data_IF_993471131241
#
_entry.id   IF_993471131241
#
_cell.length_a   1.000
_cell.length_b   1.000
_cell.length_c   1.000
_cell.angle_alpha   90.00
_cell.angle_beta   90.00
_cell.angle_gamma   90.00
#
_symmetry.space_group_name_H-M   'P 1'
#
loop_
_entity.id
_entity.type
_entity.pdbx_description
1 polymer ?
#
# COMPACT_ATOMS: atom_id res chain seq x y z
N UNK A 1 -8.14 12.18 -18.35
CA UNK A 1 -8.83 11.20 -17.70
C UNK A 1 -10.11 11.29 -18.01
N UNK A 2 -11.01 10.58 -19.08
CA UNK A 2 -12.46 11.21 -18.87
C UNK A 2 -13.00 10.15 -18.17
N UNK A 3 -12.76 9.40 -17.33
CA UNK A 3 -13.09 8.12 -16.14
C UNK A 3 -13.88 9.09 -14.87
N UNK A 4 -14.61 8.94 -14.26
CA UNK A 4 -15.37 9.41 -13.27
C UNK A 4 -14.91 8.25 -11.68
N UNK A 5 -14.01 8.49 -10.49
CA UNK A 5 -13.59 7.89 -9.97
C UNK A 5 -14.71 7.42 -9.25
N UNK A 6 -14.42 5.64 -8.74
CA UNK A 6 -15.39 4.89 -8.23
C UNK A 6 -16.54 5.61 -8.17
N UNK A 7 -17.38 5.34 -9.44
CA UNK A 7 -18.69 5.72 -10.13
C UNK A 7 -19.60 4.96 -9.47
N UNK A 8 -19.15 3.84 -8.90
CA UNK A 8 -20.40 2.91 -9.00
C UNK A 8 -20.51 2.64 -7.06
N UNK A 9 -20.04 3.46 -6.30
CA UNK A 9 -20.23 3.73 -4.89
C UNK A 9 -20.80 4.73 -4.40
N UNK A 10 -21.47 4.82 -3.09
CA UNK A 10 -22.55 5.66 -3.16
C UNK A 10 -21.86 6.94 -2.32
N UNK A 11 -22.34 8.19 -2.13
CA UNK A 11 -21.75 9.26 -2.10
C UNK A 11 -21.95 9.55 -0.89
N UNK A 12 -21.87 10.87 0.32
CA UNK A 12 -22.33 11.41 1.11
C UNK A 12 -22.77 12.82 0.34
N UNK A 13 -23.58 13.61 1.07
CA UNK A 13 -24.39 15.03 0.61
C UNK A 13 -23.13 15.91 0.76
N UNK A 14 -21.87 15.98 1.45
CA UNK A 14 -20.97 16.06 1.21
C UNK A 14 -19.80 16.03 -0.16
N UNK A 15 -20.18 14.50 -0.76
CA UNK A 15 -19.27 14.07 -1.93
C UNK A 15 -18.66 13.38 -1.61
N UNK A 16 -18.41 12.97 -0.49
CA UNK A 16 -17.35 11.45 0.02
C UNK A 16 -17.60 10.46 -0.76
N UNK A 17 -16.57 9.17 -0.64
CA UNK A 17 -17.09 8.42 -1.26
C UNK A 17 -17.09 7.12 0.52
N UNK A 18 -18.33 6.43 0.40
CA UNK A 18 -18.41 5.36 1.31
C UNK A 18 -18.38 3.90 0.75
N UNK A 19 -17.17 3.87 0.68
CA UNK A 19 -16.66 2.48 0.45
C UNK A 19 -17.00 1.14 1.70
N UNK A 20 -17.56 0.27 1.11
CA UNK A 20 -18.35 -1.00 2.08
C UNK A 20 -16.98 -1.28 2.70
N UNK A 21 -17.33 -2.61 3.63
CA UNK A 21 -16.35 -3.40 4.47
C UNK A 21 -15.63 -4.32 3.68
N UNK A 22 -14.18 -4.34 3.88
CA UNK A 22 -13.78 -5.35 3.01
C UNK A 22 -13.49 -6.67 3.93
N UNK A 23 -13.44 -6.86 4.88
CA UNK A 23 -13.22 -8.15 5.91
C UNK A 23 -13.73 -9.29 5.05
N UNK A 24 -14.75 -9.93 4.25
CA UNK A 24 -15.01 -10.53 4.11
C UNK A 24 -14.62 -10.82 2.81
N UNK A 25 -14.04 -10.01 1.58
CA UNK A 25 -13.23 -9.46 0.81
C UNK A 25 -12.02 -10.45 1.19
N UNK A 26 -11.01 -10.25 2.09
CA UNK A 26 -9.81 -10.29 2.46
C UNK A 26 -9.82 -11.33 3.37
N UNK A 27 -10.84 -12.39 4.14
CA UNK A 27 -10.78 -14.12 4.47
C UNK A 27 -10.60 -14.23 3.21
N UNK A 28 -10.79 -14.50 1.74
CA UNK A 28 -10.79 -14.68 0.86
C UNK A 28 -9.63 -14.90 0.21
N UNK A 29 -8.95 -14.00 0.19
CA UNK A 29 -7.54 -13.64 -0.35
C UNK A 29 -6.14 -13.61 0.53
N UNK A 30 -6.63 -12.91 1.78
CA UNK A 30 -5.19 -13.51 2.54
C UNK A 30 -5.62 -13.85 3.40
N UNK A 31 -3.92 -14.28 4.39
CA UNK A 31 -3.89 -14.94 5.87
C UNK A 31 -4.48 -14.33 7.00
N UNK A 32 -5.47 -15.07 7.40
CA UNK A 32 -5.99 -14.90 9.07
C UNK A 32 -5.48 -13.62 9.65
N UNK A 33 -3.95 -14.11 9.81
CA UNK A 33 -2.76 -13.07 10.36
C UNK A 33 -2.95 -11.73 9.86
N UNK A 34 -3.53 -11.21 8.38
CA UNK A 34 -3.24 -9.85 8.17
C UNK A 34 -4.49 -9.58 9.00
N UNK A 35 -5.55 -9.66 9.35
CA UNK A 35 -6.65 -9.16 9.78
C UNK A 35 -6.52 -8.73 11.22
N UNK A 36 -5.12 -8.77 11.77
CA UNK A 36 -4.55 -9.06 13.06
C UNK A 36 -4.18 -7.48 12.67
N UNK A 37 -3.77 -6.78 12.32
CA UNK A 37 -2.71 -5.43 11.35
C UNK A 37 -3.90 -4.53 11.24
N UNK A 38 -4.23 -3.26 12.08
CA UNK A 38 -4.89 -2.27 12.19
C UNK A 38 -4.94 -1.34 11.15
N UNK A 39 -3.88 -1.53 10.53
CA UNK A 39 -3.65 -0.61 9.05
C UNK A 39 -3.51 -1.30 7.80
N UNK A 40 -4.24 -0.77 6.97
CA UNK A 40 -4.70 -1.04 6.00
C UNK A 40 -5.77 -0.70 4.99
N UNK A 41 -4.73 -0.15 3.74
CA UNK A 41 -5.90 0.38 2.52
C UNK A 41 -7.28 -0.55 2.35
N UNK A 42 -8.48 -0.01 2.20
CA UNK A 42 -9.97 -0.61 2.18
C UNK A 42 -9.67 -1.47 0.90
N UNK A 43 -9.66 -2.38 0.45
CA UNK A 43 -9.66 -3.36 -0.86
C UNK A 43 -10.53 -2.76 -2.27
N UNK A 44 -11.55 -2.35 -1.59
CA UNK A 44 -12.35 -1.54 -2.59
C UNK A 44 -12.08 -0.62 -3.39
N UNK A 45 -11.49 0.81 -2.05
CA UNK A 45 -10.72 1.55 -1.88
C UNK A 45 -9.58 1.18 -3.33
N UNK A 46 -8.46 0.17 -3.07
CA UNK A 46 -7.65 0.03 -3.87
C UNK A 46 -8.15 -0.52 -5.22
N UNK A 47 -9.28 -1.11 -5.50
CA UNK A 47 -9.46 -1.76 -6.99
C UNK A 47 -9.95 -0.30 -7.81
N UNK A 48 -10.63 0.64 -6.94
CA UNK A 48 -11.36 1.88 -7.90
C UNK A 48 -9.99 2.74 -7.91
N UNK A 49 -9.24 2.88 -7.43
CA UNK A 49 -7.39 3.12 -8.00
C UNK A 49 -7.39 2.71 -8.80
N UNK A 50 -6.59 1.59 -8.97
CA UNK A 50 -6.46 0.46 -10.01
C UNK A 50 -7.13 1.12 -11.31
N UNK A 51 -8.47 0.56 -11.19
CA UNK A 51 -9.48 0.77 -12.55
C UNK A 51 -9.24 2.48 -13.08
N UNK A 52 -9.27 3.30 -12.50
CA UNK A 52 -9.19 4.56 -12.38
C UNK A 52 -7.87 4.97 -13.28
N UNK A 53 -6.50 4.94 -12.51
CA UNK A 53 -5.17 5.28 -12.79
C UNK A 53 -4.96 4.50 -14.27
N UNK A 54 -5.18 2.75 -14.46
CA UNK A 54 -4.39 1.95 -14.88
C UNK A 54 -5.48 1.35 -16.45
N UNK A 55 -4.78 0.55 -17.41
CA UNK A 55 -5.23 -0.30 -18.33
C UNK A 55 -5.37 -1.65 -17.75
N UNK A 56 -5.52 -2.65 -18.24
CA UNK A 56 -5.23 -3.77 -18.13
C UNK A 56 -3.64 -3.83 -18.98
N UNK A 57 -2.80 -4.98 -18.75
CA UNK A 57 -1.46 -5.07 -19.28
C UNK A 57 -0.40 -3.27 -18.70
N UNK A 58 -0.74 -3.20 -18.25
CA UNK A 58 0.04 -1.86 -17.45
C UNK A 58 0.65 -2.54 -16.29
N UNK A 59 1.71 -2.36 -15.45
CA UNK A 59 2.47 -2.49 -14.61
C UNK A 59 2.16 -1.01 -13.23
N UNK A 60 1.75 -2.06 -12.24
CA UNK A 60 1.22 -1.17 -11.02
C UNK A 60 2.99 -1.79 -10.04
N UNK A 61 3.28 -0.55 -9.05
CA UNK A 61 4.09 -0.91 -7.88
C UNK A 61 3.70 0.10 -6.96
N UNK A 62 3.93 -1.41 -5.82
CA UNK A 62 3.54 -0.43 -4.37
C UNK A 62 4.94 -0.79 -4.00
N UNK A 63 5.98 0.66 -3.45
CA UNK A 63 6.90 0.75 -2.88
C UNK A 63 7.42 0.14 -1.77
N UNK A 64 5.97 0.01 -0.40
CA UNK A 64 5.65 0.06 0.58
C UNK A 64 4.68 -0.50 1.01
N UNK A 65 4.91 -1.99 0.51
CA UNK A 65 3.32 -2.91 0.06
C UNK A 65 2.46 -3.22 1.15
N UNK A 66 3.49 -3.53 2.75
CA UNK A 66 3.03 -4.16 3.69
C UNK A 66 2.64 -5.57 3.51
N UNK A 67 0.73 -5.70 3.43
CA UNK A 67 0.35 -6.91 3.58
C UNK A 67 0.16 -7.56 1.98
N UNK A 68 0.61 -6.74 0.74
CA UNK A 68 0.71 -6.43 -0.32
C UNK A 68 -0.96 -6.28 -1.14
N UNK A 69 -2.03 -5.65 -0.78
CA UNK A 69 -3.17 -5.33 -1.06
C UNK A 69 -3.18 -4.65 -2.34
N UNK A 70 -1.98 -4.07 -2.87
CA UNK A 70 -1.98 -3.99 -4.57
C UNK A 70 -2.02 -5.07 -5.40
N UNK A 71 -2.34 -6.40 -4.83
CA UNK A 71 -1.98 -7.96 -5.92
C UNK A 71 -3.54 -8.16 -6.00
N UNK A 72 -4.16 -7.14 -5.86
CA UNK A 72 -5.74 -7.47 -6.34
C UNK A 72 -5.70 -6.84 -8.14
N UNK A 73 -4.77 -6.12 -8.18
CA UNK A 73 -4.47 -5.44 -9.72
C UNK A 73 -4.25 -6.66 -10.56
N UNK A 74 -3.73 -7.58 -10.25
CA UNK A 74 -3.55 -9.26 -10.65
C UNK A 74 -4.70 -9.27 -11.22
N UNK A 75 -5.68 -9.62 -10.67
CA UNK A 75 -7.15 -10.32 -10.56
C UNK A 75 -7.98 -9.34 -11.70
N UNK A 76 -7.78 -8.10 -12.01
CA UNK A 76 -8.24 -7.40 -13.10
C UNK A 76 -7.35 -7.62 -13.96
N UNK A 77 -5.87 -7.83 -14.12
CA UNK A 77 -5.12 -8.08 -15.61
C UNK A 77 -4.23 -6.83 -15.76
N UNK A 78 -3.58 -6.57 -14.41
CA UNK A 78 -2.50 -5.82 -14.32
C UNK A 78 -1.55 -6.88 -13.65
N UNK A 79 -0.09 -5.95 -14.13
CA UNK A 79 1.28 -6.45 -13.76
C UNK A 79 1.41 -6.30 -12.71
N UNK A 80 1.96 -6.99 -11.45
CA UNK A 80 1.80 -5.78 -10.10
C UNK A 80 2.94 -6.64 -9.61
N UNK A 81 3.99 -5.22 -8.70
CA UNK A 81 5.41 -5.43 -8.33
C UNK A 81 4.90 -4.84 -6.65
N UNK A 82 5.20 -5.40 -5.99
CA UNK A 82 4.98 -5.49 -4.43
C UNK A 82 6.05 -5.36 -3.96
N UNK A 83 6.66 -4.47 -2.89
CA UNK A 83 8.23 -3.94 -2.15
C UNK A 83 7.92 -3.81 -0.85
N UNK A 84 8.57 -4.62 -0.25
CA UNK A 84 8.54 -4.59 1.08
C UNK A 84 9.56 -4.99 1.66
N UNK A 85 9.93 -3.96 2.78
CA UNK A 85 11.09 -4.55 3.79
C UNK A 85 10.81 -5.03 4.81
N UNK A 86 9.52 -5.34 5.67
CA UNK A 86 9.57 -6.51 6.27
C UNK A 86 9.20 -7.82 5.87
N UNK A 87 10.65 -8.42 6.59
CA UNK A 87 10.40 -9.69 6.26
C UNK A 87 9.15 -10.42 6.39
N UNK A 88 8.41 -10.34 7.88
CA UNK A 88 7.60 -10.94 7.92
C UNK A 88 6.12 -10.11 7.22
N UNK A 89 5.75 -9.02 7.25
CA UNK A 89 5.09 -9.00 5.74
C UNK A 89 4.96 -9.63 4.64
N UNK A 90 6.22 -9.63 3.53
CA UNK A 90 6.82 -10.05 2.92
C UNK A 90 6.43 -11.79 2.95
N UNK A 91 6.61 -12.06 4.16
CA UNK A 91 5.71 -13.62 3.90
C UNK A 91 4.48 -13.68 4.46
N UNK A 92 3.66 -12.91 4.76
CA UNK A 92 2.31 -12.79 4.12
C UNK A 92 1.63 -12.18 3.07
N UNK A 93 2.86 -11.87 2.00
CA UNK A 93 1.92 -11.60 1.16
C UNK A 93 2.73 -12.72 0.17
N UNK A 94 3.66 -13.89 0.02
CA UNK A 94 3.98 -15.20 -0.50
C UNK A 94 2.76 -16.28 0.09
N UNK A 95 1.95 -15.95 1.53
CA UNK A 95 0.72 -16.75 1.81
C UNK A 95 -0.76 -16.46 1.05
N UNK A 96 -0.50 -14.54 0.73
CA UNK A 96 -2.05 -14.32 0.16
C UNK A 96 -1.81 -15.00 -1.38
N UNK A 97 -0.43 -14.87 -2.13
CA UNK A 97 0.01 -14.99 -3.36
C UNK A 97 -0.24 -16.86 -3.46
N UNK A 98 -0.01 -17.23 -2.35
CA UNK A 98 -0.55 -18.76 -2.45
C UNK A 98 -2.03 -19.05 -2.41
N UNK A 99 -2.84 -18.08 -2.21
CA UNK A 99 -3.73 -18.28 -1.68
C UNK A 99 -4.70 -17.84 -2.77
N UNK A 100 -4.18 -16.66 -3.77
CA UNK A 100 -4.46 -16.37 -5.02
C UNK A 100 -4.55 -17.00 -6.41
N UNK A 101 -3.69 -17.91 -6.01
CA UNK A 101 -3.21 -19.12 -7.15
C UNK A 101 -3.86 -19.81 -6.93
N UNK A 102 -4.49 -20.04 -5.72
CA UNK A 102 -5.91 -21.41 -5.85
C UNK A 102 -7.14 -20.87 -6.46
N UNK A 103 -7.29 -19.60 -6.13
CA UNK A 103 -8.68 -18.84 -6.76
C UNK A 103 -8.81 -18.55 -8.04
N UNK A 104 -7.65 -18.22 -8.53
CA UNK A 104 -6.77 -17.83 -10.10
C UNK A 104 -5.61 -18.63 -10.18
N UNK A 105 -5.66 -19.35 -10.91
CA UNK A 105 -4.33 -20.43 -11.09
C UNK A 105 -3.81 -19.56 -12.49
N UNK A 106 -2.45 -19.94 -12.47
CA UNK A 106 -1.58 -18.53 -13.26
C UNK A 106 -1.54 -17.44 -12.88
N UNK A 107 -2.35 -17.28 -11.48
CA UNK A 107 -2.26 -15.43 -11.46
C UNK A 107 -0.62 -14.73 -10.74
N UNK A 108 0.58 -15.83 -10.46
CA UNK A 108 1.39 -15.71 -10.06
C UNK A 108 2.35 -15.60 -11.20
N UNK A 109 1.82 -15.55 -11.87
CA UNK A 109 2.64 -15.20 -13.46
C UNK A 109 2.89 -13.40 -13.17
N UNK A 110 2.12 -13.20 -12.96
CA UNK A 110 1.74 -11.28 -12.73
C UNK A 110 1.99 -10.83 -11.64
N UNK A 111 2.50 -11.27 -10.45
CA UNK A 111 2.99 -10.53 -9.37
C UNK A 111 4.06 -10.90 -9.32
N UNK A 112 4.88 -9.75 -8.77
CA UNK A 112 6.23 -9.98 -8.19
C UNK A 112 6.29 -9.75 -6.95
N UNK A 113 6.92 -9.88 -6.15
CA UNK A 113 6.84 -10.15 -4.49
C UNK A 113 8.48 -9.52 -4.39
N UNK A 114 9.13 -8.76 -3.67
CA UNK A 114 10.51 -8.34 -3.43
C UNK A 114 10.54 -7.96 -1.81
N UNK A 115 11.11 -8.80 -1.03
CA UNK A 115 11.80 -8.43 0.23
C UNK A 115 12.88 -7.75 0.53
N UNK A 116 12.60 -6.35 0.31
CA UNK A 116 13.97 -5.15 0.01
C UNK A 116 13.54 -3.84 0.62
N UNK A 117 14.68 -2.97 1.34
CA UNK A 117 14.41 -1.34 1.25
C UNK A 117 14.18 -0.58 0.03
N UNK A 118 12.84 -0.07 -0.14
CA UNK A 118 12.66 0.73 -1.56
C UNK A 118 14.04 1.63 -2.24
N UNK A 119 14.37 1.97 -1.05
CA UNK A 119 16.26 2.97 -0.96
C UNK A 119 17.02 1.93 -2.23
N UNK A 120 17.38 0.86 -1.72
CA UNK A 120 18.35 0.19 -2.25
C UNK A 120 18.02 -0.25 -3.95
N UNK A 121 17.22 -0.07 -4.50
CA UNK A 121 16.70 -0.67 -6.06
C UNK A 121 16.01 0.98 -6.67
N UNK A 122 15.72 1.70 -5.91
CA UNK A 122 14.81 2.85 -6.66
C UNK A 122 16.14 3.38 -7.31
N UNK A 123 15.96 4.45 -8.09
CA UNK A 123 15.22 4.42 -9.05
C UNK A 123 15.92 2.99 -10.03
N UNK A 124 14.62 2.59 -10.95
CA UNK A 124 14.70 1.50 -11.76
C UNK A 124 13.79 2.73 -13.05
N UNK A 125 15.00 3.30 -13.74
CA UNK A 125 13.50 4.19 -14.86
C UNK A 125 12.78 3.46 -16.09
N UNK A 126 11.72 4.14 -16.03
CA UNK A 126 10.45 3.58 -16.66
C UNK A 126 10.06 1.82 -16.60
N UNK A 127 10.04 1.55 -15.47
CA UNK A 127 9.85 0.62 -14.92
C UNK A 127 8.20 -0.02 -14.76
N UNK A 128 7.38 1.21 -14.08
CA UNK A 128 5.68 1.14 -13.55
C UNK A 128 5.15 2.05 -14.87
N UNK A 129 4.28 1.86 -14.97
CA UNK A 129 2.98 2.41 -15.45
C UNK A 129 2.48 3.26 -14.34
N UNK A 130 2.35 3.09 -12.98
CA UNK A 130 1.69 3.60 -12.21
C UNK A 130 1.99 3.07 -10.96
N UNK A 131 2.46 4.08 -9.75
CA UNK A 131 3.09 3.59 -8.02
C UNK A 131 1.62 4.35 -7.37
N UNK A 132 1.16 3.38 -6.98
CA UNK A 132 0.33 3.16 -5.66
C UNK A 132 0.89 2.46 -4.35
N UNK A 133 0.74 3.49 -3.74
CA UNK A 133 1.23 3.30 -2.18
C UNK A 133 0.81 4.14 -0.47
N UNK A 134 0.37 3.59 0.38
CA UNK A 134 0.63 4.49 1.53
C UNK A 134 1.65 4.65 2.00
N UNK A 135 2.56 5.60 2.15
CA UNK A 135 4.21 5.83 3.59
C UNK A 135 3.68 5.67 4.64
N UNK A 136 4.48 5.08 5.59
CA UNK A 136 4.89 5.53 6.61
C UNK A 136 4.55 6.43 7.40
N UNK A 137 3.55 7.07 8.38
CA UNK A 137 3.82 7.92 8.71
C UNK A 137 4.65 8.26 9.99
N UNK A 138 5.48 8.81 10.21
CA UNK A 138 6.51 8.83 11.46
C UNK A 138 5.86 9.48 12.81
N UNK A 139 4.56 10.59 12.48
CA UNK A 139 3.70 10.44 13.96
C UNK A 139 3.05 9.53 14.33
N UNK A 140 2.54 8.47 13.38
CA UNK A 140 1.71 7.90 14.10
C UNK A 140 2.85 6.42 14.75
N UNK A 141 4.15 6.13 13.96
CA UNK A 141 4.61 5.25 14.15
C UNK A 141 5.56 5.47 15.62
N UNK A 142 6.16 6.97 15.73
CA UNK A 142 6.69 7.34 17.26
C UNK A 142 5.90 7.62 18.22
N UNK A 143 4.84 7.21 18.26
CA UNK A 143 3.73 7.54 19.60
C UNK A 143 3.91 6.59 20.52
N UNK A 144 4.95 5.95 21.06
CA UNK A 144 5.01 5.64 22.66
C UNK A 144 4.84 6.95 23.49
N UNK A 145 4.43 7.74 23.36
CA UNK A 145 4.11 9.35 23.78
C UNK A 145 2.43 9.15 24.06
N UNK A 146 1.84 8.62 25.58
CA UNK A 146 0.84 8.79 25.74
C UNK A 146 -0.40 10.26 25.04
N UNK A 147 -1.10 9.86 24.51
CA UNK A 147 -2.00 10.46 23.85
C UNK A 147 -4.01 9.50 24.22
N UNK A 148 -4.85 10.15 24.95
CA UNK A 148 -5.75 9.27 25.76
C UNK A 148 -6.76 9.22 24.79
N UNK A 149 -7.18 7.92 23.93
CA UNK A 149 -8.37 7.61 23.47
C UNK A 149 -8.57 6.73 22.57
N UNK A 150 -8.68 5.37 22.99
CA UNK A 150 -9.27 4.43 22.05
C UNK A 150 -8.54 4.84 20.06
N UNK A 151 -7.31 4.12 19.93
CA UNK A 151 -7.13 3.38 18.80
C UNK A 151 -5.82 3.03 18.07
N UNK A 152 -4.82 4.32 18.70
CA UNK A 152 -3.49 4.17 17.85
C UNK A 152 -2.28 3.26 18.72
N UNK A 153 -2.24 2.90 19.97
CA UNK A 153 -1.54 2.27 20.95
C UNK A 153 -1.03 1.01 19.82
N UNK A 154 -1.63 0.58 18.92
CA UNK A 154 -1.57 -0.97 18.02
C UNK A 154 -0.83 -0.66 17.18
N UNK A 155 -0.82 0.58 16.19
CA UNK A 155 0.40 0.35 15.07
C UNK A 155 1.58 1.01 15.11
N UNK A 156 1.87 1.75 15.96
CA UNK A 156 3.44 2.04 16.37
C UNK A 156 3.76 0.46 16.98
N UNK A 157 3.21 0.03 18.01
CA UNK A 157 4.25 -0.85 18.14
C UNK A 157 3.98 -2.10 17.33
N UNK A 158 3.10 -2.44 16.61
CA UNK A 158 3.49 -3.54 15.42
C UNK A 158 4.47 -3.15 14.54
N UNK A 159 4.48 -2.10 13.98
CA UNK A 159 5.73 -1.50 12.63
C UNK A 159 7.13 -1.57 13.71
N UNK A 160 7.19 -1.02 14.87
CA UNK A 160 8.62 -1.29 15.78
C UNK A 160 8.57 -2.48 15.68
N UNK A 161 7.45 -3.78 16.14
CA UNK A 161 7.98 -5.65 16.11
C UNK A 161 7.97 -6.10 14.54
N UNK A 162 6.92 -4.95 13.72
CA UNK A 162 7.60 -6.02 12.20
C UNK A 162 9.06 -5.51 11.26
N UNK A 163 9.54 -4.35 11.60
CA UNK A 163 11.02 -4.50 10.63
C UNK A 163 11.65 -3.34 11.90
N UNK A 164 13.05 -3.65 12.29
CA UNK A 164 14.25 -2.87 12.96
C UNK A 164 14.62 -2.65 11.62
N UNK A 165 14.83 -2.40 10.85
CA UNK A 165 15.51 -2.48 9.35
C UNK A 165 16.17 -0.89 9.68
N UNK A 166 17.52 -0.13 9.37
CA UNK A 166 17.74 1.03 9.52
C UNK A 166 17.31 1.68 8.47
N UNK A 167 17.18 1.22 7.30
CA UNK A 167 16.09 2.04 5.89
C UNK A 167 14.68 1.93 6.23
N UNK A 168 14.03 1.36 7.23
CA UNK A 168 12.76 1.51 7.88
C UNK A 168 12.25 3.11 7.95
N UNK A 169 11.88 3.74 7.08
CA UNK A 169 11.79 5.13 6.82
C UNK A 169 10.50 5.82 7.84
N UNK A 170 9.89 4.96 8.01
CA UNK A 170 8.73 4.59 9.54
C UNK A 170 9.48 4.85 10.82
N UNK A 171 10.75 4.60 11.32
CA UNK A 171 11.12 4.59 12.41
C UNK A 171 12.01 5.84 12.63
N UNK A 172 12.11 6.45 11.42
CA UNK A 172 12.80 7.60 11.00
C UNK A 172 12.46 8.66 11.97
N UNK A 173 13.45 9.58 12.97
CA UNK A 173 12.63 10.98 13.13
C UNK A 173 11.90 11.70 11.91
N UNK A 174 11.25 12.68 12.18
CA UNK A 174 10.59 13.72 11.59
C UNK A 174 11.27 14.32 10.59
N UNK A 175 12.34 15.35 10.95
CA UNK A 175 13.21 15.67 9.99
C UNK A 175 14.11 14.80 9.33
N UNK A 176 14.65 13.05 9.45
CA UNK A 176 14.88 12.07 8.80
C UNK A 176 13.72 11.97 7.86
N UNK A 177 12.67 11.48 8.11
CA UNK A 177 11.34 10.65 7.33
C UNK A 177 11.52 11.94 6.39
N UNK A 178 10.70 12.74 6.54
CA UNK A 178 10.49 13.87 5.29
C UNK A 178 11.63 14.12 4.33
N UNK A 179 13.02 14.16 4.80
CA UNK A 179 14.21 14.31 3.91
C UNK A 179 14.44 12.90 3.11
N UNK A 180 13.79 11.91 3.69
CA UNK A 180 14.00 10.36 2.70
C UNK A 180 12.46 10.03 2.26
N UNK A 181 11.45 10.79 2.28
CA UNK A 181 10.51 10.56 1.85
C UNK A 181 10.58 11.33 0.57
N UNK A 182 11.24 12.49 0.36
CA UNK A 182 11.29 13.52 -0.86
C UNK A 182 12.12 12.59 -1.85
N UNK A 183 13.95 11.61 -1.20
CA UNK A 183 14.52 11.63 -1.89
C UNK A 183 13.52 10.11 -2.70
N UNK A 184 12.86 9.85 -1.73
CA UNK A 184 11.86 8.34 -2.59
C UNK A 184 10.90 8.65 -3.06
N UNK A 185 10.60 9.99 -3.14
CA UNK A 185 9.61 10.41 -4.60
C UNK A 185 9.97 11.14 -5.81
N UNK A 186 11.34 11.64 -5.25
CA UNK A 186 12.48 11.92 -6.81
C UNK A 186 12.13 10.67 -7.09
N UNK A 187 13.06 9.76 -6.50
CA UNK A 187 13.28 8.49 -7.50
C UNK A 187 11.81 7.52 -7.93
N UNK A 188 10.93 7.38 -7.53
CA UNK A 188 9.71 7.32 -8.18
C UNK A 188 9.31 8.08 -9.21
N UNK A 189 9.26 9.76 -9.20
CA UNK A 189 9.34 10.54 -10.74
C UNK A 189 10.38 9.17 -12.19
N UNK A 190 11.30 8.98 -11.31
CA UNK A 190 12.19 8.48 -12.47
C UNK A 190 12.01 7.22 -12.62
N UNK A 191 11.01 6.35 -11.99
CA UNK A 191 11.02 5.16 -12.25
C UNK A 191 9.33 4.74 -12.94
N UNK A 192 8.60 6.02 -12.79
CA UNK A 192 7.17 6.19 -13.71
C UNK A 192 8.07 6.27 -15.08
N UNK A 193 7.00 5.41 -16.10
CA UNK A 193 6.97 5.75 -17.29
C UNK A 193 6.33 7.42 -18.02
N UNK A 194 6.74 7.66 -18.92
CA UNK A 194 6.35 9.08 -19.10
C UNK A 194 4.51 8.55 -19.36
N UNK A 195 3.80 9.98 -18.98
CA UNK A 195 2.15 10.15 -18.25
C UNK A 195 2.37 8.82 -17.24
N UNK A 196 3.03 8.20 -16.30
CA UNK A 196 2.50 7.45 -15.38
C UNK A 196 1.91 8.53 -14.15
N UNK A 197 1.31 7.81 -13.27
CA UNK A 197 1.09 8.29 -11.95
C UNK A 197 1.35 8.16 -10.94
N UNK A 198 2.00 8.76 -10.00
CA UNK A 198 1.53 8.28 -8.80
C UNK A 198 0.84 8.60 -7.81
N UNK A 199 -0.46 7.69 -6.84
CA UNK A 199 -1.24 7.72 -6.44
C UNK A 199 -0.62 7.39 -4.61
N UNK A 200 -0.84 8.61 -3.98
CA UNK A 200 -0.41 8.40 -2.45
C UNK A 200 -1.65 8.04 -1.59
N UNK A 201 -1.86 7.12 -0.86
CA UNK A 201 -2.76 6.58 0.41
C UNK A 201 -2.86 7.37 1.41
N UNK A 202 -3.36 8.50 1.87
CA UNK A 202 -3.10 8.96 3.26
C UNK A 202 -4.66 8.75 3.98
N UNK A 203 -4.49 9.24 5.41
CA UNK A 203 -5.27 9.23 5.91
C UNK A 203 -5.59 10.34 6.53
N UNK A 204 -6.87 10.59 7.04
CA UNK A 204 -7.28 11.78 7.68
C UNK A 204 -6.46 12.36 8.83
N UNK A 205 -5.73 12.81 9.74
CA UNK A 205 -5.70 13.28 10.71
C UNK A 205 -6.50 14.21 11.35
N UNK A 206 -7.70 13.99 11.57
CA UNK A 206 -8.03 15.19 12.81
C UNK A 206 -8.06 15.34 13.84
N UNK A 207 -6.81 16.14 13.77
CA UNK A 207 -6.63 17.27 14.94
C UNK A 207 -7.82 17.51 15.48
N UNK A 208 -8.38 17.27 16.22
CA UNK A 208 -9.73 17.98 16.97
C UNK A 208 -9.56 19.08 17.50
N UNK A 209 -9.52 20.02 16.66
CA UNK A 209 -9.09 21.54 17.34
C UNK A 209 -10.41 21.84 18.87
#
# INVERSE_FOLDING_TARGET
MNKQFASEYPRTDDGWIKFPSDQNYRKGMFPEEVNKHPAKANVYLIQSIIEYVSEPGQTLLDIMAGTGTLMVGALVGREVICVEISEFFHNLQKQALTKLEYIAPGIGEHIMLINLPCQQYLPIPSLADHIIFSPPYANIMQVGKKQSGLGDEALGKDAWMYSQHPLNIGLMNDFIWAHELENVYAKCLTTLKPGGTMTLIVKDHYEKQ
#
